data_IF_467143744188
#
_entry.id   IF_467143744188
#
_cell.length_a   1.000
_cell.length_b   1.000
_cell.length_c   1.000
_cell.angle_alpha   90.00
_cell.angle_beta   90.00
_cell.angle_gamma   90.00
#
_symmetry.space_group_name_H-M   'P 1'
#
loop_
_entity.id
_entity.type
_entity.pdbx_description
1 polymer ?
#
# COMPACT_ATOMS: atom_id res chain seq x y z
N UNK A 1 -12.69 -1.07 -1.32
CA UNK A 1 -13.05 -0.77 -2.29
C UNK A 1 -14.07 0.35 -2.68
N UNK A 2 -14.83 0.81 -1.77
CA UNK A 2 -16.09 2.12 -2.26
C UNK A 2 -15.33 2.95 -2.85
N UNK A 3 -14.11 3.80 -2.42
CA UNK A 3 -13.72 4.86 -2.87
C UNK A 3 -13.05 4.87 -4.36
N UNK A 4 -12.83 3.94 -5.03
CA UNK A 4 -12.91 3.76 -6.16
C UNK A 4 -13.68 3.23 -7.10
N UNK A 5 -15.00 2.67 -6.46
CA UNK A 5 -16.41 2.15 -7.27
C UNK A 5 -16.67 3.65 -7.42
N UNK A 6 -16.72 4.44 -6.16
CA UNK A 6 -17.47 5.81 -6.35
C UNK A 6 -16.95 7.23 -7.48
N UNK A 7 -15.94 6.71 -8.06
CA UNK A 7 -15.00 7.69 -8.87
C UNK A 7 -14.75 7.05 -10.31
N UNK A 8 -15.60 7.29 -11.20
CA UNK A 8 -15.70 7.27 -12.47
C UNK A 8 -14.37 6.57 -13.13
N UNK A 9 -13.50 7.45 -12.83
CA UNK A 9 -12.10 6.90 -13.41
C UNK A 9 -11.02 6.23 -12.58
N UNK A 10 -11.80 5.63 -11.60
CA UNK A 10 -11.34 4.48 -11.02
C UNK A 10 -11.99 3.49 -10.98
N UNK A 11 -12.93 3.46 -11.06
CA UNK A 11 -13.77 2.13 -10.94
C UNK A 11 -13.40 0.71 -11.57
N UNK A 12 -12.75 0.96 -12.52
CA UNK A 12 -12.07 -0.20 -13.35
C UNK A 12 -10.60 -0.78 -12.58
N UNK A 13 -10.34 -0.01 -11.75
CA UNK A 13 -8.74 0.03 -11.31
C UNK A 13 -8.51 -1.58 -10.52
N UNK A 14 -9.75 -2.37 -10.46
CA UNK A 14 -9.35 -3.60 -9.55
C UNK A 14 -9.18 -4.56 -10.57
N UNK A 15 -9.78 -4.49 -11.94
CA UNK A 15 -9.57 -5.14 -13.10
C UNK A 15 -8.00 -5.74 -13.70
N UNK A 16 -7.15 -4.58 -13.12
CA UNK A 16 -6.06 -4.76 -13.21
C UNK A 16 -4.83 -5.81 -13.33
N UNK A 17 -4.53 -6.98 -13.98
CA UNK A 17 -4.54 -7.73 -13.73
C UNK A 17 -2.81 -7.80 -12.76
N UNK A 18 -3.20 -8.46 -11.56
CA UNK A 18 -2.05 -8.38 -10.12
C UNK A 18 -1.76 -7.08 -9.40
N UNK A 19 -3.04 -6.13 -9.75
CA UNK A 19 -3.47 -4.85 -8.84
C UNK A 19 -4.27 -5.35 -7.70
N UNK A 20 -4.06 -4.82 -6.55
CA UNK A 20 -4.64 -5.13 -5.17
C UNK A 20 -4.86 -3.73 -4.48
N UNK A 21 -6.12 -3.50 -4.92
CA UNK A 21 -6.74 -2.18 -4.42
C UNK A 21 -7.09 -2.27 -2.50
N UNK A 22 -6.63 -2.52 -1.76
CA UNK A 22 -6.34 -2.67 -0.43
C UNK A 22 -5.17 -2.43 0.55
N UNK A 23 -5.58 -1.37 1.84
CA UNK A 23 -5.02 -0.69 2.30
C UNK A 23 -3.34 -2.03 2.62
N UNK A 24 -2.30 -1.80 3.10
CA UNK A 24 -1.22 -2.46 3.61
C UNK A 24 -0.15 -2.55 2.52
N UNK A 25 -0.16 -1.42 0.99
CA UNK A 25 0.64 -1.27 0.76
C UNK A 25 1.51 -0.01 1.14
N UNK A 26 2.91 0.55 1.09
CA UNK A 26 3.64 1.72 1.25
C UNK A 26 4.65 1.44 0.37
N UNK A 27 5.19 3.05 0.09
CA UNK A 27 6.28 2.89 -1.21
C UNK A 27 7.53 3.27 -0.39
N UNK A 28 8.29 2.74 -0.44
CA UNK A 28 9.87 2.32 -0.25
C UNK A 28 10.71 4.07 -0.56
N UNK A 29 11.21 5.10 -0.20
CA UNK A 29 12.00 6.34 -0.48
C UNK A 29 13.40 6.46 -0.48
N UNK A 30 14.14 6.56 -0.91
CA UNK A 30 15.55 7.31 -1.14
C UNK A 30 15.69 8.89 -1.47
N UNK A 31 15.78 9.36 -0.53
CA UNK A 31 14.80 10.76 -0.32
C UNK A 31 13.61 11.11 -0.97
N UNK A 32 13.44 11.93 -1.74
CA UNK A 32 12.57 11.85 -2.71
C UNK A 32 12.30 10.97 -3.60
N UNK A 33 12.88 9.86 -4.21
CA UNK A 33 12.33 9.20 -5.05
C UNK A 33 11.87 8.12 -4.47
N UNK A 34 10.75 7.27 -5.21
CA UNK A 34 10.22 5.62 -4.98
C UNK A 34 11.15 5.20 -5.80
N UNK A 35 12.00 4.12 -4.58
CA UNK A 35 12.74 2.90 -5.44
C UNK A 35 12.04 1.85 -5.42
N UNK A 36 11.32 1.48 -4.74
CA UNK A 36 10.25 0.71 -4.63
C UNK A 36 8.74 0.82 -3.53
N UNK A 37 7.99 -0.56 -3.22
CA UNK A 37 7.36 -0.68 -2.32
C UNK A 37 7.43 -2.03 -1.21
N UNK A 38 6.58 -1.77 -0.24
CA UNK A 38 6.28 -3.38 0.98
C UNK A 38 5.13 -3.22 0.82
N UNK A 39 4.24 -4.81 0.48
CA UNK A 39 3.15 -5.05 1.00
C UNK A 39 2.81 -6.11 1.86
N UNK A 40 1.99 -5.85 3.03
CA UNK A 40 1.98 -6.47 3.89
C UNK A 40 0.52 -7.32 3.93
N UNK A 41 -0.04 -8.37 4.02
CA UNK A 41 -1.14 -9.12 4.12
C UNK A 41 -1.45 -10.33 5.68
N UNK A 42 -2.54 -9.87 6.02
CA UNK A 42 -2.82 -10.86 7.11
C UNK A 42 -3.69 -10.66 8.57
N UNK A 43 -2.92 -9.05 8.86
CA UNK A 43 -3.76 -8.74 10.07
C UNK A 43 -4.99 -8.67 9.94
N UNK A 44 -5.88 -8.56 10.67
CA UNK A 44 -7.56 -8.40 11.50
C UNK A 44 -7.91 -6.84 10.28
N UNK A 45 -6.95 -6.21 9.59
CA UNK A 45 -7.67 -5.09 8.97
C UNK A 45 -6.47 -4.55 7.42
N UNK A 46 -6.59 -4.32 6.70
CA UNK A 46 -5.63 -3.16 5.80
C UNK A 46 -4.21 -2.32 6.52
N UNK A 47 -5.08 -1.37 7.30
CA UNK A 47 -4.83 -0.90 8.22
C UNK A 47 -4.12 -1.26 9.23
N UNK A 48 -4.18 -2.23 9.83
CA UNK A 48 -3.09 -2.82 10.55
C UNK A 48 -1.71 -3.47 10.17
N UNK A 49 -1.94 -4.28 8.45
CA UNK A 49 -1.34 -4.36 7.12
C UNK A 49 0.04 -2.89 7.00
N UNK A 50 -0.83 -1.86 7.07
CA UNK A 50 -0.27 -0.91 6.64
C UNK A 50 1.16 -0.67 7.57
N UNK A 51 0.08 -0.24 9.20
CA UNK A 51 0.97 -0.37 10.30
C UNK A 51 2.30 -1.24 10.31
N UNK A 52 2.64 -2.50 10.35
CA UNK A 52 3.50 -3.15 10.22
C UNK A 52 4.47 -2.93 9.25
N UNK A 53 4.21 -2.63 7.89
CA UNK A 53 4.46 -1.84 6.85
C UNK A 53 5.59 -0.43 6.70
N UNK A 54 4.86 0.52 7.99
CA UNK A 54 4.99 1.82 8.28
C UNK A 54 6.65 1.41 9.26
N UNK A 55 6.30 0.72 9.93
CA UNK A 55 7.02 -0.29 11.29
C UNK A 55 8.48 -0.51 10.86
N UNK A 56 8.20 -1.79 9.75
CA UNK A 56 9.24 -2.25 9.19
C UNK A 56 10.24 -1.10 8.76
N UNK A 57 9.64 -0.34 7.72
CA UNK A 57 10.54 0.82 7.14
C UNK A 57 11.16 1.64 8.20
N UNK A 58 10.33 2.31 9.22
CA UNK A 58 11.43 3.04 10.13
C UNK A 58 12.33 1.99 11.16
N UNK A 59 12.09 0.85 11.34
CA UNK A 59 13.29 0.33 11.56
C UNK A 59 13.98 0.04 10.46
N UNK A 60 14.66 0.25 9.35
CA UNK A 60 15.25 -0.32 8.41
C UNK A 60 15.98 0.76 7.41
N UNK A 61 14.93 2.21 7.87
CA UNK A 61 15.41 3.51 7.07
C UNK A 61 16.13 4.59 8.00
N UNK A 62 15.41 4.38 9.43
CA UNK A 62 15.76 5.45 10.12
C UNK A 62 17.10 5.48 11.30
N UNK A 63 18.06 4.64 10.19
CA UNK A 63 19.81 4.70 10.95
C UNK A 63 20.79 5.53 10.34
#
# INVERSE_FOLDING_TARGET
>A
MKNAQTNAGAENLRDIPGFLLLAGGVPVKSGEEVVGAIGVGGAPGGHLDQQCALTALEKVLTK
#
